data_IF_153734661604
#
_entry.id   IF_153734661604
#
_cell.length_a   1.000
_cell.length_b   1.000
_cell.length_c   1.000
_cell.angle_alpha   90.00
_cell.angle_beta   90.00
_cell.angle_gamma   90.00
#
_symmetry.space_group_name_H-M   'P 1'
#
loop_
_entity.id
_entity.type
_entity.pdbx_description
1 polymer ?
#
# COMPACT_ATOMS: atom_id res chain seq x y z
N UNK A 1 -11.26 4.48 8.80
CA UNK A 1 -9.77 5.65 7.91
C UNK A 1 -9.04 5.21 6.85
N UNK A 2 -8.94 6.13 6.15
CA UNK A 2 -8.43 5.60 4.74
C UNK A 2 -7.28 7.04 4.74
N UNK A 3 -5.75 6.43 4.66
CA UNK A 3 -5.09 7.62 4.12
C UNK A 3 -4.50 6.71 2.95
N UNK A 4 -4.03 7.61 2.23
CA UNK A 4 -3.25 7.73 0.86
C UNK A 4 -1.50 8.07 0.75
N UNK A 5 -0.32 7.48 0.87
CA UNK A 5 0.73 8.37 0.58
C UNK A 5 1.08 7.97 -0.76
N UNK A 6 1.49 8.84 -1.37
CA UNK A 6 1.98 8.34 -3.16
C UNK A 6 3.58 9.47 -2.78
N UNK A 7 4.18 8.79 -4.01
CA UNK A 7 5.44 9.67 -4.63
C UNK A 7 6.32 9.08 -5.20
N UNK A 8 7.51 9.65 -5.85
CA UNK A 8 8.36 9.07 -6.71
C UNK A 8 9.44 7.67 -5.79
N UNK A 9 9.72 7.39 -6.95
CA UNK A 9 11.21 6.37 -6.49
C UNK A 9 11.82 7.25 -5.24
N UNK A 10 12.51 6.90 -4.17
CA UNK A 10 13.34 7.36 -3.04
C UNK A 10 12.45 8.54 -2.53
N UNK A 11 11.44 9.15 -2.95
CA UNK A 11 11.00 10.35 -2.75
C UNK A 11 10.66 10.49 -0.69
N UNK A 12 11.07 9.74 -0.10
CA UNK A 12 10.79 9.87 1.18
C UNK A 12 9.03 9.20 1.50
N UNK A 13 8.12 8.86 0.45
CA UNK A 13 6.97 8.51 0.94
C UNK A 13 6.86 7.45 2.17
N UNK A 14 7.69 6.47 1.62
CA UNK A 14 7.64 5.58 2.95
C UNK A 14 7.87 5.61 4.41
N UNK A 15 9.55 6.79 4.36
CA UNK A 15 9.33 6.99 5.96
C UNK A 15 8.14 8.07 6.64
N UNK A 16 7.73 8.53 5.65
CA UNK A 16 6.47 9.37 6.10
C UNK A 16 5.28 9.05 6.25
N UNK A 17 4.84 7.90 5.50
CA UNK A 17 3.77 6.98 5.70
C UNK A 17 4.16 5.96 7.61
N UNK A 18 5.77 5.12 7.18
CA UNK A 18 5.70 4.95 8.93
C UNK A 18 5.72 5.91 9.85
N UNK A 19 6.27 7.14 9.14
CA UNK A 19 6.49 7.94 10.80
C UNK A 19 4.46 8.50 11.38
N UNK A 20 4.02 8.51 10.30
CA UNK A 20 2.71 9.03 10.03
C UNK A 20 1.68 8.13 11.09
N UNK A 21 2.03 6.63 10.79
CA UNK A 21 1.52 5.43 11.45
C UNK A 21 1.73 5.06 13.01
N UNK A 22 2.82 5.00 12.84
CA UNK A 22 3.84 5.12 14.22
C UNK A 22 2.74 6.34 14.97
N UNK A 23 2.84 7.55 14.83
CA UNK A 23 2.77 8.67 15.46
C UNK A 23 0.99 8.44 15.90
N UNK A 24 0.40 7.80 15.16
CA UNK A 24 -1.41 8.01 15.24
C UNK A 24 -1.06 6.31 15.92
N UNK A 25 -0.63 5.21 16.03
CA UNK A 25 -1.15 3.94 16.27
C UNK A 25 -0.49 4.38 18.21
N UNK A 26 0.85 5.14 18.20
CA UNK A 26 1.08 5.76 19.61
C UNK A 26 0.20 6.52 20.63
N UNK A 27 -0.33 7.96 19.95
CA UNK A 27 -1.73 8.67 20.20
C UNK A 27 -2.82 7.81 20.66
N UNK A 28 -2.95 7.10 19.76
CA UNK A 28 -4.29 6.21 20.77
C UNK A 28 -4.30 4.83 21.34
N UNK A 29 -3.23 4.85 21.68
CA UNK A 29 -2.19 3.25 21.79
C UNK A 29 -2.91 1.66 21.71
N UNK A 30 -3.33 1.65 20.36
CA UNK A 30 -3.53 1.06 19.02
C UNK A 30 -2.11 -0.16 18.53
N UNK A 31 -2.55 -1.43 18.33
CA UNK A 31 -1.67 -1.96 17.62
C UNK A 31 -1.07 -1.02 16.87
N UNK A 32 0.16 -1.55 15.70
CA UNK A 32 0.68 -1.19 14.89
C UNK A 32 0.85 -1.88 13.88
N UNK A 33 0.52 -2.58 12.93
CA UNK A 33 0.77 -3.53 12.08
C UNK A 33 1.63 -3.02 10.31
N UNK A 34 2.71 -3.54 10.05
CA UNK A 34 3.04 -3.37 8.69
C UNK A 34 2.61 -4.62 8.19
N UNK A 35 1.93 -4.41 6.98
CA UNK A 35 1.57 -5.08 6.21
C UNK A 35 2.30 -5.37 4.91
N UNK A 36 3.45 -6.25 4.83
CA UNK A 36 4.42 -6.07 3.34
C UNK A 36 3.54 -7.37 2.28
N UNK A 37 3.80 -6.82 1.49
CA UNK A 37 2.73 -6.94 0.26
C UNK A 37 3.97 -7.83 -0.70
N UNK A 38 5.28 -7.55 -0.54
CA UNK A 38 6.33 -7.87 -1.64
C UNK A 38 6.45 -9.91 -1.27
N UNK A 39 6.54 -10.32 -2.21
CA UNK A 39 6.41 -11.81 -2.22
C UNK A 39 7.95 -12.14 -2.50
N UNK A 40 8.19 -13.07 -1.03
CA UNK A 40 9.90 -13.31 -1.07
C UNK A 40 10.74 -14.18 -2.15
N UNK A 41 11.35 -13.25 -2.61
CA UNK A 41 12.53 -13.93 -3.87
C UNK A 41 13.76 -13.76 -3.31
N UNK A 42 14.50 -14.81 -3.73
CA UNK A 42 16.10 -15.14 -3.75
C UNK A 42 16.41 -15.09 -2.22
N UNK A 43 18.19 -15.01 -2.01
CA UNK A 43 18.54 -14.91 -0.78
C UNK A 43 18.54 -13.80 -0.50
N UNK A 44 18.85 -12.38 -1.21
CA UNK A 44 19.39 -11.25 -1.01
C UNK A 44 18.35 -10.59 -1.06
N UNK A 45 16.95 -10.90 -1.39
CA UNK A 45 15.88 -9.96 -0.93
C UNK A 45 15.43 -10.43 0.38
N UNK A 46 15.69 -11.79 1.18
CA UNK A 46 15.57 -12.19 2.29
C UNK A 46 15.98 -11.81 3.13
N UNK A 47 17.92 -11.08 3.02
CA UNK A 47 18.63 -10.30 4.05
C UNK A 47 18.23 -8.71 4.19
N UNK A 48 17.74 -8.36 3.15
CA UNK A 48 16.73 -7.47 2.85
C UNK A 48 15.61 -6.95 3.70
N UNK A 49 14.98 -7.96 3.34
CA UNK A 49 13.66 -8.05 4.49
C UNK A 49 13.93 -7.97 5.84
N UNK A 50 14.81 -9.10 6.31
CA UNK A 50 15.13 -8.97 7.51
C UNK A 50 15.46 -7.72 8.23
N UNK A 51 16.53 -6.76 7.82
CA UNK A 51 16.89 -5.87 8.32
C UNK A 51 16.30 -4.75 7.71
N UNK A 52 15.03 -4.86 7.36
CA UNK A 52 14.37 -3.47 7.47
C UNK A 52 12.58 -4.01 8.46
N UNK A 53 12.89 -5.51 8.86
CA UNK A 53 11.92 -6.14 9.83
C UNK A 53 12.41 -5.76 10.86
N UNK A 54 13.92 -5.84 10.90
CA UNK A 54 14.28 -5.25 12.37
C UNK A 54 14.35 -3.19 12.61
N UNK A 55 14.56 -2.75 11.95
CA UNK A 55 14.30 -1.55 11.79
C UNK A 55 12.49 -1.35 12.22
N UNK A 56 11.64 -1.70 12.02
CA UNK A 56 10.54 -1.11 11.19
C UNK A 56 10.13 -1.64 13.19
N UNK A 57 10.95 -3.42 13.57
CA UNK A 57 10.35 -3.24 14.88
C UNK A 57 10.69 -2.37 16.06
N UNK A 58 11.87 -1.75 16.00
CA UNK A 58 12.46 -0.98 16.42
C UNK A 58 11.25 0.47 16.61
N UNK A 59 10.45 0.33 15.65
CA UNK A 59 9.27 1.78 15.93
C UNK A 59 8.36 1.11 16.21
N UNK A 60 8.00 -0.28 17.11
CA UNK A 60 6.94 -0.49 17.40
C UNK A 60 5.81 -1.69 16.43
N UNK A 61 6.51 -1.66 14.83
CA UNK A 61 5.92 -2.44 13.87
C UNK A 61 5.45 -3.40 14.28
N UNK A 62 4.96 -4.73 14.15
CA UNK A 62 4.32 -5.80 14.15
C UNK A 62 4.23 -6.56 12.71
N UNK A 63 5.21 -6.52 11.96
CA UNK A 63 5.46 -7.19 10.57
C UNK A 63 4.43 -8.50 10.24
N UNK A 64 3.22 -8.35 9.08
CA UNK A 64 2.33 -9.50 8.84
C UNK A 64 3.16 -8.90 7.20
N UNK A 65 3.18 -10.76 6.71
CA UNK A 65 3.52 -11.08 5.34
C UNK A 65 2.22 -11.41 4.44
N UNK A 66 1.99 -10.46 3.45
CA UNK A 66 0.57 -11.15 2.92
C UNK A 66 0.46 -10.54 1.75
N UNK A 67 1.05 -11.29 0.48
CA UNK A 67 1.39 -10.95 -1.07
C UNK A 67 -0.14 -10.67 -2.03
N UNK A 68 -1.10 -11.45 -1.47
CA UNK A 68 -2.37 -11.95 -2.18
C UNK A 68 -3.22 -11.83 -0.99
N UNK A 69 -4.46 -11.47 -1.43
CA UNK A 69 -6.14 -11.65 -1.07
C UNK A 69 -5.91 -11.09 0.21
N UNK A 70 -5.64 -9.87 0.50
CA UNK A 70 -5.37 -8.60 1.49
C UNK A 70 -6.67 -9.05 2.93
N UNK A 71 -7.80 -8.96 2.38
CA UNK A 71 -9.11 -9.01 3.03
C UNK A 71 -9.21 -10.76 3.70
N UNK A 72 -8.61 -11.25 3.31
CA UNK A 72 -8.36 -12.70 4.51
C UNK A 72 -7.81 -12.44 6.01
N UNK A 73 -7.39 -11.75 5.68
CA UNK A 73 -6.38 -10.86 6.98
C UNK A 73 -7.18 -11.13 8.40
N UNK A 74 -6.95 -11.53 9.41
CA UNK A 74 -7.50 -11.43 10.62
C UNK A 74 -6.43 -10.42 11.61
N UNK A 75 -7.37 -9.46 12.02
CA UNK A 75 -6.09 -8.02 12.21
C UNK A 75 -7.10 -7.72 13.78
N UNK A 76 -6.60 -7.09 14.96
CA UNK A 76 -7.04 -6.18 16.00
C UNK A 76 -8.17 -4.84 15.51
N UNK A 77 -9.37 -5.14 15.42
CA UNK A 77 -10.06 -4.16 14.86
C UNK A 77 -9.96 -2.52 15.05
N UNK A 78 -9.15 -2.23 16.30
CA UNK A 78 -8.41 -0.81 16.58
C UNK A 78 -7.40 -0.70 16.09
N UNK A 79 -6.34 -1.82 14.75
CA UNK A 79 -5.02 -1.66 14.52
C UNK A 79 -4.91 -0.25 14.10
N UNK A 80 -3.80 0.19 13.71
CA UNK A 80 -3.09 1.14 12.40
C UNK A 80 -2.36 -0.10 11.78
N UNK A 81 -2.93 0.20 10.33
CA UNK A 81 -2.09 -1.04 9.57
C UNK A 81 -1.58 0.13 8.39
N UNK A 82 0.02 -0.46 8.17
CA UNK A 82 0.03 0.22 6.96
C UNK A 82 0.46 -1.07 5.54
N UNK A 83 0.04 -1.07 4.96
CA UNK A 83 0.44 -1.46 3.69
C UNK A 83 1.51 -0.99 2.83
N UNK A 84 2.36 -1.77 2.58
CA UNK A 84 3.90 -1.30 1.59
C UNK A 84 4.09 -2.61 0.48
N UNK A 85 3.62 -2.41 -0.15
CA UNK A 85 3.11 -1.27 -1.25
C UNK A 85 2.35 -2.23 -2.40
N UNK A 86 1.45 -0.83 -2.33
CA UNK A 86 -0.09 -0.83 -3.24
C UNK A 86 0.83 -1.62 -5.20
N UNK A 87 1.74 -1.03 -5.23
CA UNK A 87 2.50 -1.71 -6.43
C UNK A 87 2.94 -3.14 -6.68
N UNK A 88 3.60 -3.63 -5.22
CA UNK A 88 3.67 -5.34 -5.39
C UNK A 88 2.65 -5.63 -5.25
N UNK A 89 0.90 -5.50 -4.51
CA UNK A 89 -0.14 -6.19 -4.24
C UNK A 89 -0.68 -6.33 -6.26
N UNK A 90 -0.50 -5.38 -6.61
CA UNK A 90 -1.50 -4.98 -7.86
C UNK A 90 -0.73 -5.90 -8.60
N UNK A 91 0.84 -5.97 -8.88
CA UNK A 91 1.76 -6.97 -9.23
C UNK A 91 1.34 -8.69 -9.08
N UNK A 92 1.15 -8.75 -8.03
CA UNK A 92 1.37 -10.14 -7.26
C UNK A 92 -0.51 -10.41 -7.96
N UNK A 93 -1.12 -9.55 -7.76
CA UNK A 93 -2.93 -10.33 -8.10
C UNK A 93 -2.94 -10.16 -9.42
N UNK A 94 -2.27 -9.71 -10.46
CA UNK A 94 -2.46 -9.41 -11.86
C UNK A 94 -1.55 -10.92 -12.32
N UNK A 95 -0.27 -10.70 -11.83
CA UNK A 95 0.71 -11.73 -12.33
C UNK A 95 0.59 -13.08 -12.09
N UNK A 96 -0.67 -13.49 -10.82
CA UNK A 96 -0.70 -14.60 -10.47
C UNK A 96 -0.77 -15.63 -11.17
N UNK A 97 -0.57 -17.13 -11.30
CA UNK A 97 -0.74 -18.12 -11.66
C UNK A 97 -2.41 -18.09 -11.58
N UNK A 98 -3.33 -18.10 -10.62
CA UNK A 98 -5.03 -18.25 -10.29
C UNK A 98 -5.30 -16.73 -11.20
N UNK A 99 -4.49 -16.05 -11.11
CA UNK A 99 -5.06 -14.92 -12.10
C UNK A 99 -6.16 -14.76 -13.65
N UNK A 100 -5.45 -15.96 -14.10
CA UNK A 100 -5.90 -16.61 -15.61
C UNK A 100 -6.08 -15.64 -16.57
N UNK A 101 -6.66 -15.54 -17.45
CA UNK A 101 -7.30 -14.43 -18.75
C UNK A 101 -8.39 -13.38 -17.69
N UNK A 102 -8.32 -13.29 -16.54
CA UNK A 102 -9.13 -12.19 -15.77
C UNK A 102 -8.97 -10.69 -16.61
N UNK A 103 -10.16 -10.02 -17.09
CA UNK A 103 -10.02 -8.85 -17.83
C UNK A 103 -9.25 -8.24 -16.89
N UNK A 104 -8.80 -6.74 -17.44
CA UNK A 104 -8.17 -5.77 -16.29
C UNK A 104 -9.02 -4.83 -15.13
N UNK A 105 -10.71 -5.07 -15.61
CA UNK A 105 -11.71 -4.63 -14.68
C UNK A 105 -11.93 -5.43 -13.71
N UNK A 106 -12.40 -6.85 -13.89
CA UNK A 106 -12.47 -7.74 -12.95
C UNK A 106 -11.22 -8.01 -11.76
N UNK A 107 -9.94 -7.62 -12.45
CA UNK A 107 -8.76 -7.63 -11.57
C UNK A 107 -8.99 -6.30 -10.73
N UNK A 108 -8.99 -5.42 -11.52
CA UNK A 108 -9.40 -3.76 -10.37
C UNK A 108 -10.25 -3.85 -9.55
N UNK A 109 -11.53 -4.68 -9.56
CA UNK A 109 -12.84 -4.66 -8.98
C UNK A 109 -12.24 -5.05 -8.21
N UNK A 110 -11.68 -6.74 -7.80
CA UNK A 110 -11.30 -7.55 -6.84
C UNK A 110 -10.41 -6.45 -5.74
N UNK A 111 -9.28 -6.29 -6.35
CA UNK A 111 -8.33 -5.32 -5.78
C UNK A 111 -9.04 -3.95 -4.55
N UNK A 112 -10.00 -3.18 -5.41
CA UNK A 112 -10.90 -2.10 -4.77
C UNK A 112 -11.38 -3.32 -3.90
N UNK A 113 -11.98 -4.59 -3.66
CA UNK A 113 -13.36 -4.91 -2.82
C UNK A 113 -12.08 -5.03 -1.81
N UNK A 114 -10.89 -6.48 -1.88
CA UNK A 114 -10.20 -6.57 -1.11
C UNK A 114 -9.69 -5.18 -0.35
N UNK A 115 -9.00 -4.15 -0.58
CA UNK A 115 -8.62 -3.27 -0.47
C UNK A 115 -9.73 -2.47 1.02
N UNK A 116 -11.22 -2.03 0.42
CA UNK A 116 -11.66 -1.56 0.95
C UNK A 116 -12.45 -2.70 2.38
N UNK A 117 -12.22 -3.67 1.79
CA UNK A 117 -12.69 -5.11 2.72
C UNK A 117 -11.91 -4.98 4.41
N UNK A 118 -10.32 -4.90 3.91
CA UNK A 118 -9.17 -4.65 4.79
C UNK A 118 -9.55 -3.27 5.30
N UNK A 119 -10.10 -2.07 5.30
CA UNK A 119 -10.36 -0.79 5.27
C UNK A 119 -11.13 -1.29 6.78
N UNK A 120 -11.92 -1.93 6.45
CA UNK A 120 -13.46 -2.26 7.60
C UNK A 120 -12.48 -3.33 8.76
N UNK A 121 -11.45 -3.93 8.41
CA UNK A 121 -11.00 -4.33 9.65
C UNK A 121 -9.80 -3.87 10.58
N UNK A 122 -9.97 -2.17 10.44
CA UNK A 122 -9.12 -1.48 11.12
C UNK A 122 -9.68 -0.69 11.34
N UNK A 123 -8.78 0.28 12.50
CA UNK A 123 -9.06 1.51 12.81
C UNK A 123 -8.84 2.62 11.87
N UNK A 124 -7.23 2.52 11.21
CA UNK A 124 -6.72 2.93 10.09
C UNK A 124 -6.06 2.36 9.35
N UNK A 125 -6.52 2.36 7.98
CA UNK A 125 -5.65 1.87 7.03
C UNK A 125 -4.59 2.97 6.09
N UNK A 126 -3.24 2.69 6.24
CA UNK A 126 -2.30 3.54 4.93
C UNK A 126 -2.51 2.71 4.20
N UNK A 127 -2.28 3.39 2.94
CA UNK A 127 -1.53 2.64 1.95
C UNK A 127 -0.65 3.91 1.43
N UNK A 128 0.80 2.85 0.80
CA UNK A 128 1.70 3.57 0.23
C UNK A 128 1.66 2.97 -0.97
N UNK A 129 1.54 3.76 -2.13
CA UNK A 129 1.39 3.84 -3.66
C UNK A 129 2.37 4.66 -4.33
N UNK A 130 2.98 4.00 -5.39
CA UNK A 130 4.02 5.08 -6.29
C UNK A 130 3.65 6.16 -6.96
N UNK A 131 4.10 7.21 -7.71
CA UNK A 131 3.84 7.66 -8.81
C UNK A 131 4.37 6.87 -9.98
N UNK A 132 3.80 6.37 -10.50
CA UNK A 132 4.06 6.10 -12.12
C UNK A 132 3.93 7.15 -12.87
N UNK A 133 4.94 7.07 -13.83
CA UNK A 133 4.32 8.64 -14.92
C UNK A 133 3.50 8.17 -16.04
N UNK A 134 2.62 9.04 -16.22
CA UNK A 134 1.75 8.84 -17.12
C UNK A 134 2.37 8.40 -18.57
N UNK A 135 3.94 8.96 -18.87
CA UNK A 135 4.43 8.00 -20.32
C UNK A 135 6.04 8.07 -19.78
N UNK A 136 6.92 7.37 -20.30
CA UNK A 136 6.34 7.36 -21.13
C UNK A 136 5.54 5.57 -21.53
N UNK A 137 5.69 5.41 -22.79
CA UNK A 137 4.99 3.93 -23.54
C UNK A 137 6.24 2.82 -23.17
N UNK A 138 6.00 2.16 -22.12
CA UNK A 138 6.54 0.85 -22.01
C UNK A 138 7.27 0.17 -23.30
N UNK A 139 6.43 -0.07 -24.33
CA UNK A 139 6.44 -0.81 -25.68
C UNK A 139 5.96 -2.14 -25.16
N UNK A 140 5.60 -2.91 -23.77
CA UNK A 140 5.48 -4.02 -23.48
C UNK A 140 4.17 -3.88 -23.00
N UNK A 141 3.60 -4.55 -23.18
CA UNK A 141 1.70 -5.01 -23.12
C UNK A 141 1.44 -5.03 -21.64
N UNK A 142 2.11 -5.77 -20.72
CA UNK A 142 2.12 -5.81 -19.57
C UNK A 142 2.22 -5.46 -18.92
N UNK A 143 3.30 -4.57 -19.08
CA UNK A 143 3.99 -3.21 -18.52
C UNK A 143 2.94 -2.33 -18.22
N UNK A 144 2.41 -2.15 -19.57
CA UNK A 144 1.26 -0.77 -20.15
C UNK A 144 0.36 -0.96 -19.20
N UNK A 145 0.20 -2.79 -19.12
CA UNK A 145 -1.52 -3.01 -18.38
C UNK A 145 -1.46 -2.76 -17.13
N UNK A 146 -0.21 -3.16 -16.47
CA UNK A 146 0.22 -2.81 -15.03
C UNK A 146 0.04 -1.55 -14.48
N UNK A 147 0.30 -0.41 -15.64
CA UNK A 147 0.39 0.30 -15.57
C UNK A 147 -0.55 1.31 -15.15
N UNK A 148 -1.64 0.94 -16.22
CA UNK A 148 -3.13 1.23 -16.15
C UNK A 148 -3.85 0.85 -15.04
N UNK A 149 -3.85 -0.41 -14.44
CA UNK A 149 -4.39 -0.85 -13.77
C UNK A 149 -3.83 -0.45 -12.45
N UNK A 150 -2.74 0.16 -12.30
CA UNK A 150 -2.53 0.42 -11.08
C UNK A 150 -2.67 1.90 -10.93
N UNK A 151 -2.68 2.72 -11.58
CA UNK A 151 -3.06 4.07 -12.25
C UNK A 151 -5.12 4.38 -11.83
N UNK A 152 -5.13 3.18 -12.32
CA UNK A 152 -6.83 3.36 -12.12
C UNK A 152 -7.15 3.35 -10.60
N UNK A 153 -6.79 2.29 -9.69
CA UNK A 153 -6.86 1.72 -8.73
C UNK A 153 -6.48 3.02 -7.73
N UNK A 154 -5.17 2.93 -8.07
CA UNK A 154 -4.90 4.21 -7.00
C UNK A 154 -5.56 5.77 -6.88
N UNK A 155 -5.76 6.18 -8.25
CA UNK A 155 -6.70 7.03 -8.57
C UNK A 155 -8.23 7.03 -7.60
N UNK A 156 -8.98 5.56 -7.53
CA UNK A 156 -9.70 4.87 -6.97
C UNK A 156 -9.79 5.08 -5.78
N UNK A 157 -8.83 4.97 -4.93
CA UNK A 157 -8.80 4.95 -3.79
C UNK A 157 -8.28 6.56 -3.05
N UNK A 158 -7.63 7.21 -3.75
CA UNK A 158 -7.36 8.93 -3.80
C UNK A 158 -9.12 9.30 -3.63
N UNK A 159 -9.51 8.98 -4.88
CA UNK A 159 -11.02 9.74 -4.32
C UNK A 159 -11.92 8.99 -3.18
N UNK A 160 -11.46 8.45 -2.65
CA UNK A 160 -12.40 7.64 -1.72
C UNK A 160 -11.47 8.17 -0.55
N UNK A 161 -10.54 8.25 0.20
CA UNK A 161 -9.32 8.36 0.79
C UNK A 161 -9.74 9.99 1.86
N UNK A 162 -9.87 9.57 3.11
CA UNK A 162 -9.93 10.67 4.12
C UNK A 162 -9.24 11.67 3.55
N UNK A 163 -7.47 11.29 3.49
CA UNK A 163 -6.32 11.93 3.32
C UNK A 163 -5.54 11.33 2.23
N UNK A 164 -4.85 12.23 1.54
CA UNK A 164 -4.17 12.39 0.86
C UNK A 164 -2.71 13.00 0.50
N UNK A 165 -1.84 12.49 0.93
CA UNK A 165 -0.40 12.56 0.74
C UNK A 165 0.50 12.93 -0.46
N UNK A 166 1.34 13.78 -0.97
CA UNK A 166 2.25 13.23 -1.74
C UNK A 166 3.44 13.66 -1.48
N UNK A 167 4.52 13.41 -1.89
CA UNK A 167 5.69 12.77 -1.15
C UNK A 167 6.85 13.25 -2.24
N UNK A 168 7.44 14.79 -2.36
CA UNK A 168 8.32 14.67 -3.25
C UNK A 168 9.43 15.28 -3.43
N UNK A 169 10.65 15.27 -3.51
CA UNK A 169 12.20 16.24 -2.97
C UNK A 169 11.97 15.65 -1.37
N UNK A 170 11.73 14.95 -0.81
CA UNK A 170 11.77 14.70 0.84
C UNK A 170 10.87 15.33 1.56
N UNK A 171 9.58 16.75 0.66
CA UNK A 171 8.68 17.46 1.10
C UNK A 171 7.34 16.17 0.93
N UNK A 172 6.66 16.38 1.78
CA UNK A 172 4.86 15.94 2.15
C UNK A 172 4.25 17.07 2.18
N UNK A 173 3.53 17.11 0.74
CA UNK A 173 2.24 18.28 0.16
C UNK A 173 1.17 17.06 0.76
N UNK A 174 -0.21 17.67 2.01
CA UNK A 174 -1.32 17.71 1.81
C UNK A 174 -2.12 17.68 0.70
N UNK A 175 -2.62 16.93 -0.02
CA UNK A 175 -3.60 17.15 -1.12
C UNK A 175 -4.94 17.17 -1.38
N UNK A 176 -5.50 16.33 -0.15
CA UNK A 176 -6.98 16.32 0.69
C UNK A 176 -6.71 15.92 1.67
N UNK A 177 -7.78 16.58 2.40
CA UNK A 177 -7.37 15.83 4.04
C UNK A 177 -9.52 16.37 4.11
N UNK A 178 -10.45 15.50 4.18
CA UNK A 178 -11.73 15.87 5.29
C UNK A 178 -11.48 16.20 6.15
N UNK A 179 -12.59 17.40 6.66
CA UNK A 179 -12.28 17.59 7.84
C UNK A 179 -13.41 16.83 8.74
N UNK A 180 -12.67 16.99 10.05
CA UNK A 180 -13.51 15.93 10.78
C UNK A 180 -14.64 16.71 11.55
N UNK A 181 -15.91 16.02 10.78
CA UNK A 181 -17.36 16.18 11.32
C UNK A 181 -17.56 16.67 12.61
#
# INVERSE_FOLDING_TARGET
MLVLYAGGSASGKSEAAEAAAAAAAREAKRPLIYLATMERGGREAAARIEKHRAQRAEKGFVTVEKARAVHELTLPADAVVLLEDLGNLVGNELFSPEAGERSEETVLCALRESLLALETKCAQLILVGALLAEEPRYGDPETERYVRLFSALQNALAARADAVYLSELGVVRCLKRKEAL
#
